data_IF_172048071185
#
_entry.id   IF_172048071185
#
_cell.length_a   1.000
_cell.length_b   1.000
_cell.length_c   1.000
_cell.angle_alpha   90.00
_cell.angle_beta   90.00
_cell.angle_gamma   90.00
#
_symmetry.space_group_name_H-M   'P 1'
#
loop_
_entity.id
_entity.type
_entity.pdbx_description
1 polymer ?
#
# COMPACT_ATOMS: atom_id res chain seq x y z
N UNK A 1 -1.01 -6.79 -11.17
CA UNK A 1 -1.66 -7.98 -10.79
C UNK A 1 -3.06 -7.41 -10.33
N UNK A 2 -4.31 -8.30 -9.93
CA UNK A 2 -5.63 -7.87 -9.48
C UNK A 2 -5.24 -8.12 -7.92
N UNK A 3 -5.47 -7.77 -6.92
CA UNK A 3 -5.44 -8.58 -5.61
C UNK A 3 -6.57 -10.00 -5.35
N UNK A 4 -5.93 -11.09 -4.54
CA UNK A 4 -6.43 -12.43 -4.41
C UNK A 4 -8.08 -11.84 -3.54
N UNK A 5 -9.03 -13.20 -3.78
CA UNK A 5 -10.16 -12.84 -2.66
C UNK A 5 -10.08 -13.92 -1.77
N UNK A 6 -10.11 -13.41 -0.63
CA UNK A 6 -10.02 -13.69 0.70
C UNK A 6 -11.00 -14.43 0.68
N UNK A 7 -11.19 -15.58 1.19
CA UNK A 7 -12.43 -16.36 2.00
C UNK A 7 -11.60 -16.58 3.34
N UNK A 8 -12.55 -16.60 4.37
CA UNK A 8 -12.09 -16.06 5.66
C UNK A 8 -13.74 -16.23 6.37
N UNK A 9 -13.01 -17.02 7.72
CA UNK A 9 -14.25 -17.16 8.15
C UNK A 9 -14.29 -16.58 9.90
N UNK A 10 -14.73 -17.16 10.79
CA UNK A 10 -14.76 -16.13 11.98
C UNK A 10 -13.30 -15.64 12.68
N UNK A 11 -13.48 -14.75 13.73
CA UNK A 11 -12.34 -13.99 14.51
C UNK A 11 -11.81 -14.96 15.27
N UNK A 12 -12.35 -15.97 15.73
CA UNK A 12 -12.05 -16.84 16.65
C UNK A 12 -11.91 -18.20 16.23
N UNK A 13 -11.21 -18.31 15.01
CA UNK A 13 -11.49 -19.53 13.89
C UNK A 13 -11.38 -20.86 14.56
N UNK A 14 -12.25 -21.76 15.00
CA UNK A 14 -12.00 -23.15 14.92
C UNK A 14 -11.80 -23.83 14.04
N UNK A 15 -11.77 -25.61 13.78
CA UNK A 15 -11.69 -26.02 12.66
C UNK A 15 -12.56 -26.21 11.37
N UNK A 16 -13.84 -26.16 11.61
CA UNK A 16 -14.81 -25.86 10.71
C UNK A 16 -14.59 -24.61 10.08
N UNK A 17 -14.61 -23.38 10.95
CA UNK A 17 -13.59 -22.15 10.02
C UNK A 17 -12.69 -22.43 8.98
N UNK A 18 -11.86 -22.92 9.31
CA UNK A 18 -10.66 -23.39 8.63
C UNK A 18 -10.96 -24.00 7.59
N UNK A 19 -11.59 -25.35 7.70
CA UNK A 19 -11.84 -26.15 6.58
C UNK A 19 -12.96 -25.63 6.14
N UNK A 20 -13.85 -25.11 6.25
CA UNK A 20 -14.68 -24.15 5.38
C UNK A 20 -13.76 -23.50 4.25
N UNK A 21 -12.75 -22.38 5.22
CA UNK A 21 -12.14 -21.47 4.10
C UNK A 21 -11.05 -21.93 3.09
N UNK A 22 -10.75 -22.99 3.42
CA UNK A 22 -9.52 -23.53 2.35
C UNK A 22 -10.33 -24.51 1.85
N UNK A 23 -11.31 -25.17 2.10
CA UNK A 23 -12.35 -25.77 1.06
C UNK A 23 -12.91 -24.93 -0.07
N UNK A 24 -13.64 -24.05 0.35
CA UNK A 24 -14.42 -23.05 -0.40
C UNK A 24 -13.21 -22.24 -1.00
N UNK A 25 -12.09 -21.91 -0.40
CA UNK A 25 -11.14 -21.16 -1.58
C UNK A 25 -10.33 -22.31 -2.63
N UNK A 26 -9.91 -23.26 -2.56
CA UNK A 26 -9.49 -24.18 -2.96
C UNK A 26 -11.01 -24.36 -4.23
N UNK A 27 -11.91 -24.71 -4.33
CA UNK A 27 -13.40 -25.10 -5.14
C UNK A 27 -13.43 -23.54 -6.06
N UNK A 28 -13.73 -22.61 -5.24
CA UNK A 28 -13.64 -21.67 -6.07
C UNK A 28 -12.19 -21.37 -7.23
N UNK A 29 -10.98 -21.70 -6.74
CA UNK A 29 -9.96 -21.47 -7.68
C UNK A 29 -9.99 -22.93 -8.76
N UNK A 30 -10.62 -23.58 -8.15
CA UNK A 30 -11.03 -24.84 -9.60
C UNK A 30 -12.04 -25.26 -10.19
N UNK A 31 -13.24 -24.54 -10.15
CA UNK A 31 -14.06 -24.33 -10.73
C UNK A 31 -14.61 -23.35 -11.63
N UNK A 32 -13.56 -22.51 -11.17
CA UNK A 32 -14.11 -21.12 -11.60
C UNK A 32 -12.75 -19.83 -12.15
N UNK A 33 -11.54 -20.58 -11.68
CA UNK A 33 -10.39 -20.35 -12.17
C UNK A 33 -9.87 -18.59 -11.19
N UNK A 34 -10.60 -18.50 -10.31
CA UNK A 34 -10.79 -17.10 -9.32
C UNK A 34 -9.10 -17.70 -8.72
N UNK A 35 -8.56 -15.82 -8.34
CA UNK A 35 -7.18 -16.18 -7.28
C UNK A 35 -7.76 -16.02 -6.73
N UNK A 36 -8.01 -16.94 -5.61
CA UNK A 36 -8.36 -16.63 -4.24
C UNK A 36 -7.47 -17.21 -3.30
N UNK A 37 -7.76 -17.30 -1.80
CA UNK A 37 -6.79 -17.43 -0.61
C UNK A 37 -7.30 -17.57 0.27
N UNK A 38 -7.45 -19.01 0.73
CA UNK A 38 -7.53 -18.79 2.42
C UNK A 38 -7.12 -18.03 3.86
N UNK A 39 -7.49 -17.08 4.22
CA UNK A 39 -7.55 -16.73 5.16
C UNK A 39 -8.21 -16.94 6.53
N UNK A 40 -7.68 -16.41 7.73
CA UNK A 40 -7.70 -16.51 9.07
C UNK A 40 -7.77 -15.28 9.49
N UNK A 41 -8.59 -15.20 10.25
CA UNK A 41 -8.94 -13.73 11.48
C UNK A 41 -8.27 -13.53 12.63
N UNK A 42 -8.06 -14.93 12.97
CA UNK A 42 -7.37 -14.72 14.60
C UNK A 42 -6.54 -15.97 14.72
N UNK A 43 -5.76 -16.20 15.49
CA UNK A 43 -4.97 -17.03 16.05
C UNK A 43 -5.74 -18.58 15.90
N UNK A 44 -5.42 -19.24 15.20
CA UNK A 44 -6.03 -21.05 15.31
C UNK A 44 -5.65 -21.51 17.06
N UNK A 45 -6.67 -22.73 17.02
CA UNK A 45 -6.66 -23.43 18.17
C UNK A 45 -5.78 -24.60 18.40
N UNK A 46 -5.69 -25.42 19.34
CA UNK A 46 -5.07 -26.28 19.44
C UNK A 46 -5.28 -27.47 18.72
N UNK A 47 -6.54 -27.91 18.51
CA UNK A 47 -7.16 -28.74 17.05
C UNK A 47 -6.83 -28.85 16.13
N UNK A 48 -7.83 -27.81 15.51
CA UNK A 48 -6.97 -26.84 14.03
C UNK A 48 -5.67 -26.99 13.88
N UNK A 49 -4.62 -26.66 14.78
CA UNK A 49 -3.20 -26.94 14.64
C UNK A 49 -2.49 -28.21 14.56
N UNK A 50 -3.27 -29.26 15.24
CA UNK A 50 -3.26 -30.39 15.55
C UNK A 50 -3.47 -30.87 14.17
N UNK A 51 -5.13 -30.58 13.58
CA UNK A 51 -5.07 -30.93 11.86
C UNK A 51 -4.32 -30.85 11.34
N UNK A 52 -4.23 -29.59 11.01
CA UNK A 52 -3.20 -29.15 9.69
C UNK A 52 -1.60 -29.76 9.83
N UNK A 53 -1.22 -29.56 10.99
CA UNK A 53 0.07 -30.77 11.46
C UNK A 53 -0.08 -31.83 10.82
N UNK A 54 -1.16 -32.79 10.90
CA UNK A 54 -1.56 -34.08 10.89
C UNK A 54 -1.46 -34.49 9.11
N UNK A 55 -2.04 -33.46 8.79
CA UNK A 55 -2.47 -33.29 7.03
C UNK A 55 -1.35 -32.61 6.60
N UNK A 56 -0.15 -32.47 7.36
CA UNK A 56 1.10 -31.74 6.52
C UNK A 56 0.65 -30.41 5.51
N UNK A 57 -0.45 -29.60 6.16
CA UNK A 57 -1.28 -28.49 5.48
C UNK A 57 -0.31 -27.37 5.94
N UNK A 58 -0.32 -26.04 5.45
CA UNK A 58 -0.05 -24.58 6.09
C UNK A 58 -1.09 -24.24 6.39
N UNK A 59 -0.94 -23.66 7.49
CA UNK A 59 -2.05 -22.51 8.31
C UNK A 59 -2.60 -21.78 7.08
N UNK A 60 -3.78 -21.11 7.09
CA UNK A 60 -4.35 -20.08 6.25
C UNK A 60 -3.78 -18.56 6.78
N UNK A 61 -3.47 -17.53 5.75
CA UNK A 61 -3.05 -16.36 6.09
C UNK A 61 -3.18 -15.87 7.02
N UNK A 62 -2.80 -15.17 7.75
CA UNK A 62 -3.21 -14.18 8.59
C UNK A 62 -3.92 -12.76 8.47
N UNK A 63 -5.00 -12.77 8.30
CA UNK A 63 -5.96 -11.09 7.94
C UNK A 63 -6.19 -10.84 8.90
N UNK A 64 -6.33 -10.18 10.03
CA UNK A 64 -6.86 -9.37 11.18
C UNK A 64 -7.40 -8.60 10.72
N UNK A 65 -7.19 -7.56 10.23
CA UNK A 65 -7.90 -6.29 9.50
C UNK A 65 -7.84 -5.88 8.02
N UNK A 66 -9.32 -5.92 7.63
CA UNK A 66 -9.44 -5.73 6.06
C UNK A 66 -9.07 -3.94 5.84
N UNK A 67 -9.10 -3.18 6.96
CA UNK A 67 -8.33 -1.32 6.72
C UNK A 67 -7.47 -1.56 5.49
N UNK A 68 -7.67 -0.62 4.11
CA UNK A 68 -6.32 -0.44 3.43
C UNK A 68 -5.10 0.17 4.30
N UNK A 69 -4.51 -0.11 3.95
CA UNK A 69 -2.99 0.42 4.32
C UNK A 69 -1.93 1.24 3.06
N UNK A 70 -1.21 2.07 3.76
CA UNK A 70 -0.10 2.58 2.36
C UNK A 70 0.31 2.02 1.99
N UNK A 71 0.93 0.18 2.27
CA UNK A 71 1.55 -0.54 1.49
C UNK A 71 0.65 -1.27 0.16
N UNK A 72 -0.62 -0.72 0.05
CA UNK A 72 -1.75 -1.31 -0.87
C UNK A 72 -1.67 -0.43 -1.62
N UNK A 73 -1.61 0.59 -1.62
CA UNK A 73 -1.36 2.24 -2.54
C UNK A 73 -0.54 2.75 -3.26
N UNK A 74 0.76 2.76 -2.01
CA UNK A 74 1.93 2.97 -2.67
C UNK A 74 2.29 2.30 -3.89
N UNK A 75 3.53 3.01 -4.90
CA UNK A 75 3.51 2.87 -5.97
C UNK A 75 5.33 2.60 -5.65
N UNK A 76 6.28 1.68 -6.21
CA UNK A 76 7.41 1.92 -5.93
C UNK A 76 8.50 2.57 -6.91
N UNK A 77 9.23 3.71 -6.65
CA UNK A 77 9.33 3.91 -8.27
C UNK A 77 11.13 4.24 -8.21
N UNK A 78 11.69 3.86 -9.48
CA UNK A 78 13.13 4.01 -9.31
C UNK A 78 13.58 5.20 -8.39
N UNK A 79 14.97 5.57 -8.23
CA UNK A 79 15.59 6.24 -6.72
C UNK A 79 16.92 6.92 -7.75
N UNK A 80 16.87 8.18 -7.10
CA UNK A 80 18.44 8.80 -7.19
C UNK A 80 19.36 9.52 -5.91
N UNK A 81 20.43 8.87 -6.10
CA UNK A 81 20.96 9.91 -5.19
C UNK A 81 20.82 11.43 -4.73
N UNK A 82 21.15 11.79 -3.29
CA UNK A 82 20.57 13.70 -3.46
C UNK A 82 21.67 14.31 -3.92
N UNK A 83 22.51 13.77 -4.41
CA UNK A 83 24.27 14.66 -5.17
C UNK A 83 24.64 14.04 -6.40
N UNK A 84 23.15 13.18 -6.67
CA UNK A 84 23.56 12.53 -8.06
C UNK A 84 22.92 14.07 -8.99
N UNK A 85 23.67 14.07 -10.10
CA UNK A 85 22.75 15.11 -11.18
C UNK A 85 21.75 15.30 -11.24
N UNK A 86 20.79 16.36 -11.24
CA UNK A 86 19.23 16.49 -11.23
C UNK A 86 18.65 15.42 -12.86
N UNK A 87 19.75 15.49 -14.00
CA UNK A 87 19.55 14.70 -15.14
C UNK A 87 18.75 13.18 -14.63
N UNK A 88 19.42 12.53 -13.45
CA UNK A 88 18.63 11.49 -13.02
C UNK A 88 17.77 11.59 -12.59
N UNK A 89 17.56 12.59 -11.61
CA UNK A 89 16.05 13.15 -11.36
C UNK A 89 15.02 12.75 -11.86
N UNK A 90 15.27 14.05 -13.04
CA UNK A 90 14.53 13.73 -14.73
C UNK A 90 14.15 12.86 -15.37
N UNK A 91 15.35 11.60 -15.43
CA UNK A 91 14.90 10.33 -15.82
C UNK A 91 14.26 9.70 -15.10
N UNK A 92 13.94 9.79 -13.56
CA UNK A 92 13.27 8.64 -12.59
C UNK A 92 12.19 9.75 -13.18
N UNK A 93 11.71 10.76 -12.86
CA UNK A 93 10.44 11.47 -13.15
C UNK A 93 9.56 11.84 -14.29
N UNK A 94 10.16 11.74 -15.70
CA UNK A 94 9.57 11.08 -16.72
C UNK A 94 9.10 10.37 -16.85
N UNK A 95 9.24 8.42 -16.01
CA UNK A 95 8.72 7.99 -15.80
C UNK A 95 8.04 7.16 -15.31
N UNK A 96 7.59 8.16 -13.84
CA UNK A 96 6.67 8.19 -12.88
C UNK A 96 5.66 8.70 -12.58
N UNK A 97 5.49 10.14 -13.89
CA UNK A 97 4.40 11.15 -13.88
C UNK A 97 4.82 12.06 -12.97
N UNK A 98 5.94 12.64 -12.79
CA UNK A 98 6.78 13.73 -13.23
C UNK A 98 7.63 13.21 -11.52
N UNK A 99 7.29 12.28 -10.82
CA UNK A 99 8.31 12.12 -9.39
C UNK A 99 9.41 11.55 -8.93
N UNK A 100 10.10 12.27 -8.32
CA UNK A 100 11.65 11.34 -8.56
C UNK A 100 11.85 11.19 -6.65
N UNK A 101 11.98 10.31 -6.18
CA UNK A 101 12.02 10.10 -5.13
C UNK A 101 13.79 10.00 -4.77
N UNK A 102 14.37 11.00 -4.29
CA UNK A 102 15.48 11.18 -3.87
C UNK A 102 15.87 10.03 -2.25
N UNK A 103 16.43 9.31 -2.20
CA UNK A 103 17.15 8.10 -0.98
C UNK A 103 18.67 8.39 -1.18
N UNK A 104 18.73 8.59 0.28
CA UNK A 104 20.52 8.13 0.98
C UNK A 104 21.34 7.26 0.68
N UNK A 105 22.42 7.12 0.67
CA UNK A 105 22.83 5.62 0.68
C UNK A 105 22.47 4.62 1.79
N UNK A 106 21.74 5.11 2.83
CA UNK A 106 21.55 4.19 4.20
C UNK A 106 19.81 3.34 3.86
N UNK A 107 19.30 3.75 2.81
CA UNK A 107 18.05 3.89 2.17
C UNK A 107 16.86 4.67 3.07
N UNK A 108 17.33 6.11 3.52
CA UNK A 108 16.35 6.49 3.96
C UNK A 108 15.75 7.68 3.39
N UNK A 109 14.53 8.34 3.15
CA UNK A 109 14.06 9.43 2.17
C UNK A 109 14.46 10.50 2.51
N UNK A 110 15.57 10.99 1.66
CA UNK A 110 16.18 12.27 1.62
C UNK A 110 14.78 13.46 1.02
N UNK A 111 14.56 13.14 0.51
CA UNK A 111 13.14 14.19 -0.42
C UNK A 111 12.96 13.75 -1.31
N UNK A 112 11.92 14.27 -2.20
CA UNK A 112 10.95 14.52 -3.15
C UNK A 112 11.20 15.56 -4.67
N UNK A 113 11.59 15.27 -5.64
CA UNK A 113 11.69 16.10 -6.93
C UNK A 113 10.32 16.34 -7.58
N UNK A 114 9.27 16.96 -7.49
CA UNK A 114 7.92 16.93 -8.00
C UNK A 114 8.05 18.29 -8.56
N UNK A 115 6.74 18.30 -9.51
CA UNK A 115 6.33 20.01 -10.49
C UNK A 115 6.85 20.87 -9.79
N UNK A 116 6.23 20.99 -8.52
CA UNK A 116 6.19 21.87 -7.78
C UNK A 116 7.89 22.22 -7.40
N UNK A 117 8.41 21.68 -6.45
CA UNK A 117 9.61 21.55 -6.03
C UNK A 117 10.84 22.13 -7.59
N UNK A 118 10.76 21.40 -8.90
CA UNK A 118 11.30 21.73 -9.57
C UNK A 118 11.03 22.95 -10.18
N UNK A 119 9.82 23.39 -10.19
CA UNK A 119 9.10 25.18 -10.66
C UNK A 119 9.89 25.85 -9.61
N UNK A 120 9.83 25.45 -8.29
CA UNK A 120 10.41 26.70 -7.00
C UNK A 120 12.41 26.75 -7.29
N UNK A 121 12.83 25.42 -7.92
CA UNK A 121 13.91 25.63 -7.74
C UNK A 121 14.38 26.87 -9.22
N UNK A 122 13.76 26.29 -10.86
CA UNK A 122 13.95 26.94 -11.33
C UNK A 122 13.49 28.63 -11.43
N UNK A 123 12.40 28.86 -10.18
CA UNK A 123 12.34 30.42 -10.13
C UNK A 123 13.58 31.26 -9.45
N UNK A 124 13.66 29.97 -8.81
CA UNK A 124 15.25 30.82 -8.02
C UNK A 124 16.24 30.75 -8.78
N UNK A 125 16.64 30.07 -9.89
CA UNK A 125 17.70 30.41 -10.29
C UNK A 125 17.62 31.30 -11.35
N UNK A 126 15.82 31.59 -12.29
CA UNK A 126 16.51 32.54 -13.21
C UNK A 126 15.82 34.07 -12.51
N UNK A 127 15.38 33.80 -11.42
CA UNK A 127 15.24 35.39 -10.39
C UNK A 127 13.91 35.81 -11.71
N UNK A 128 13.31 37.20 -10.18
CA UNK A 128 12.25 37.55 -11.43
C UNK A 128 12.68 38.78 -11.92
N UNK A 129 13.79 38.99 -12.85
CA UNK A 129 14.27 39.82 -13.47
C UNK A 129 15.57 39.07 -15.01
N UNK A 130 14.29 38.94 -15.72
CA UNK A 130 15.11 38.24 -17.14
C UNK A 130 15.94 38.83 -17.80
N UNK A 131 17.27 39.79 -17.21
CA UNK A 131 17.86 40.53 -17.56
C UNK A 131 19.31 39.47 -17.71
N UNK A 132 19.62 39.08 -18.82
CA UNK A 132 20.69 38.32 -18.87
C UNK A 132 21.44 37.15 -18.48
N UNK A 133 20.90 35.83 -18.71
CA UNK A 133 21.61 34.74 -18.33
C UNK A 133 20.69 33.58 -18.91
N UNK A 134 21.53 33.25 -20.15
CA UNK A 134 21.19 32.29 -21.22
C UNK A 134 21.50 31.06 -20.06
N UNK A 135 20.95 30.60 -18.95
CA UNK A 135 21.14 29.21 -18.50
C UNK A 135 20.22 28.34 -19.55
N UNK A 136 21.08 27.12 -20.43
CA UNK A 136 20.85 26.60 -20.60
C UNK A 136 19.90 25.39 -20.33
N UNK A 137 18.86 24.52 -20.04
CA UNK A 137 18.52 23.79 -19.58
C UNK A 137 19.77 22.29 -19.25
N UNK A 138 20.47 22.53 -20.04
CA UNK A 138 21.43 21.26 -19.92
C UNK A 138 22.37 21.77 -18.42
N UNK A 139 22.49 23.21 -18.39
CA UNK A 139 23.45 23.33 -17.23
C UNK A 139 22.49 23.19 -15.76
N UNK A 140 21.33 23.62 -16.05
CA UNK A 140 20.53 23.15 -14.79
C UNK A 140 19.96 21.56 -14.39
N UNK A 141 20.33 20.84 -15.46
CA UNK A 141 20.23 19.74 -14.88
C UNK A 141 21.27 18.85 -14.78
N UNK A 142 23.01 19.53 -14.76
CA UNK A 142 23.97 19.03 -13.88
C UNK A 142 23.77 19.68 -12.80
N UNK A 143 23.36 20.50 -11.98
CA UNK A 143 23.17 20.87 -10.60
C UNK A 143 22.59 19.50 -9.97
N UNK A 144 23.46 19.22 -8.62
CA UNK A 144 22.84 17.87 -7.52
C UNK A 144 21.40 17.96 -7.57
N UNK A 145 20.82 17.13 -7.44
CA UNK A 145 18.76 16.97 -7.57
C UNK A 145 18.73 17.38 -5.81
N UNK A 146 19.78 17.21 -5.22
CA UNK A 146 18.73 18.14 -3.38
C UNK A 146 18.79 18.98 -3.42
N UNK A 147 19.07 20.30 -4.84
CA UNK A 147 18.58 21.56 -4.66
C UNK A 147 17.33 21.57 -5.58
N UNK A 148 17.10 20.91 -5.90
CA UNK A 148 15.07 20.75 -6.66
C UNK A 148 14.49 19.86 -5.75
N UNK A 149 15.07 19.45 -4.51
CA UNK A 149 13.99 18.55 -3.53
C UNK A 149 13.45 19.13 -2.95
N UNK A 150 12.02 18.86 -2.65
CA UNK A 150 11.36 19.22 -1.26
C UNK A 150 11.48 17.80 0.05
N UNK A 151 12.47 18.40 0.66
CA UNK A 151 12.70 17.69 1.98
C UNK A 151 11.24 17.52 3.28
N UNK A 152 10.57 18.58 2.75
CA UNK A 152 9.55 18.31 3.97
C UNK A 152 7.98 17.65 3.41
N UNK A 153 8.46 17.08 2.32
CA UNK A 153 7.55 15.83 1.78
C UNK A 153 6.95 14.83 3.18
N UNK A 154 5.42 15.35 3.49
CA UNK A 154 5.57 14.13 4.81
C UNK A 154 5.59 12.42 4.02
N UNK A 155 5.86 11.87 5.61
CA UNK A 155 5.94 10.31 5.47
C UNK A 155 4.98 9.71 6.54
N UNK A 156 4.90 8.55 5.74
CA UNK A 156 4.09 7.53 6.01
C UNK A 156 4.48 6.21 6.39
N UNK A 157 4.25 5.45 7.19
CA UNK A 157 4.82 3.94 7.50
C UNK A 157 3.82 3.22 6.33
N UNK A 158 4.42 1.91 6.03
CA UNK A 158 3.82 1.55 5.35
C UNK A 158 2.74 0.62 5.84
N UNK A 159 2.58 0.11 6.70
CA UNK A 159 1.33 -0.43 7.87
C UNK A 159 0.79 0.63 8.21
N UNK A 160 0.69 1.64 8.02
CA UNK A 160 -0.11 2.61 8.76
C UNK A 160 -1.42 2.36 7.70
N UNK A 161 -2.53 2.62 8.87
CA UNK A 161 -4.00 2.58 8.18
C UNK A 161 -4.73 3.56 7.68
N UNK A 162 -5.19 3.63 6.48
CA UNK A 162 -5.02 4.72 5.71
C UNK A 162 -6.44 5.98 6.44
N UNK A 163 -7.66 5.53 7.18
CA UNK A 163 -8.36 5.81 8.28
C UNK A 163 -7.81 6.41 9.16
N UNK A 164 -6.76 6.10 9.83
CA UNK A 164 -6.81 7.01 10.83
C UNK A 164 -5.90 8.39 10.45
N UNK A 165 -5.49 8.42 9.39
CA UNK A 165 -4.96 9.65 9.26
C UNK A 165 -5.44 10.55 7.57
N UNK A 166 -6.40 10.07 7.17
CA UNK A 166 -7.20 10.74 6.05
C UNK A 166 -7.67 12.17 6.40
N UNK A 167 -8.32 12.30 7.63
CA UNK A 167 -8.47 13.54 7.90
C UNK A 167 -6.66 14.80 8.12
N UNK A 168 -5.85 14.40 8.10
CA UNK A 168 -4.69 14.96 7.96
C UNK A 168 -4.33 14.94 7.21
N UNK A 169 -4.51 14.16 6.15
CA UNK A 169 -4.14 14.21 4.52
C UNK A 169 -4.85 15.52 4.20
N UNK A 170 -5.68 15.31 4.02
CA UNK A 170 -6.85 16.35 3.39
C UNK A 170 -6.84 18.00 3.96
N UNK A 171 -5.62 17.90 4.75
CA UNK A 171 -5.37 19.35 5.30
C UNK A 171 -3.75 19.49 4.94
N UNK A 172 -3.24 18.59 4.29
CA UNK A 172 -1.89 18.97 3.75
C UNK A 172 -1.89 19.91 2.67
N UNK A 173 -1.07 20.40 2.46
CA UNK A 173 -1.24 21.30 1.35
C UNK A 173 -0.23 20.61 0.15
N UNK A 174 0.18 19.24 0.04
CA UNK A 174 0.70 18.55 -0.09
C UNK A 174 -0.12 17.33 -0.98
N UNK A 175 0.19 17.08 -2.33
CA UNK A 175 -0.65 15.50 -2.35
C UNK A 175 0.29 14.63 -3.16
N UNK A 176 1.62 14.55 -2.73
CA UNK A 176 2.51 13.53 -2.38
C UNK A 176 3.09 12.94 -1.18
N UNK A 177 3.26 11.77 -1.43
CA UNK A 177 3.66 11.78 0.39
C UNK A 177 4.89 9.99 0.01
N UNK A 178 5.61 10.18 1.24
CA UNK A 178 6.66 9.37 1.16
C UNK A 178 6.08 8.02 2.28
N UNK A 179 6.46 6.71 1.78
CA UNK A 179 5.94 5.70 2.14
C UNK A 179 7.41 5.15 2.74
N UNK A 180 7.56 4.62 4.09
CA UNK A 180 8.69 3.95 4.32
C UNK A 180 8.53 2.78 5.26
N UNK A 181 9.32 1.54 5.43
CA UNK A 181 9.18 0.75 6.47
C UNK A 181 9.19 1.23 8.30
N UNK A 182 9.15 -0.28 8.23
CA UNK A 182 9.68 0.30 10.33
C UNK A 182 10.98 0.69 10.67
N UNK A 183 12.00 0.72 9.67
CA UNK A 183 13.46 1.05 9.35
C UNK A 183 13.01 2.77 9.46
N UNK A 184 12.22 3.17 8.78
CA UNK A 184 12.48 4.47 8.38
C UNK A 184 12.80 3.98 6.85
N UNK A 185 12.78 3.19 6.04
CA UNK A 185 13.64 3.01 4.67
C UNK A 185 12.63 3.79 3.15
N UNK A 186 13.37 3.92 2.79
CA UNK A 186 12.12 4.14 1.79
C UNK A 186 11.78 2.91 1.01
N UNK A 187 9.89 2.60 0.98
CA UNK A 187 9.14 1.50 0.58
C UNK A 187 8.38 2.11 -1.12
N UNK A 188 8.08 3.60 -0.90
CA UNK A 188 7.53 4.23 -1.94
C UNK A 188 6.84 5.14 -1.98
N UNK A 189 6.00 5.95 -2.66
CA UNK A 189 5.26 7.15 -3.05
C UNK A 189 3.85 6.85 -3.05
N UNK A 190 3.15 7.48 -2.53
CA UNK A 190 1.36 7.51 -2.96
C UNK A 190 0.96 8.77 -3.22
N UNK A 191 0.10 8.96 -3.98
CA UNK A 191 -0.79 10.35 -4.40
C UNK A 191 -1.89 10.36 -3.13
N UNK A 192 -2.29 11.90 -2.70
CA UNK A 192 -3.45 11.94 -2.03
C UNK A 192 -4.81 11.20 -2.66
N UNK A 193 -4.76 11.58 -4.17
CA UNK A 193 -6.11 10.67 -4.82
C UNK A 193 -6.06 9.42 -4.43
N UNK A 194 -5.69 9.18 -4.52
CA UNK A 194 -4.99 7.33 -4.25
C UNK A 194 -5.27 6.80 -3.04
N UNK A 195 -5.15 7.64 -2.09
CA UNK A 195 -5.48 7.78 -0.34
C UNK A 195 -7.09 7.75 -0.08
N UNK A 196 -7.54 8.74 -0.92
CA UNK A 196 -9.25 8.78 -1.07
C UNK A 196 -10.17 7.64 -1.01
N UNK A 197 -9.66 7.05 -2.34
CA UNK A 197 -10.16 5.60 -2.76
C UNK A 197 -9.35 4.66 -2.83
N UNK A 198 -8.70 4.18 -1.54
CA UNK A 198 -8.30 2.79 -1.71
C UNK A 198 -8.63 1.73 -2.61
N UNK A 199 -8.13 1.00 -2.54
CA UNK A 199 -8.44 -0.99 -2.95
C UNK A 199 -8.73 -1.08 -1.77
N UNK A 200 -10.10 -2.19 -2.38
CA UNK A 200 -10.94 -2.46 -1.06
C UNK A 200 -10.04 -4.38 -1.29
N UNK A 201 -9.85 -4.83 -0.31
CA UNK A 201 -9.54 -6.40 -0.26
C UNK A 201 -11.04 -7.14 -0.25
N UNK A 202 -10.79 -8.17 -1.43
CA UNK A 202 -12.15 -8.51 -1.43
C UNK A 202 -12.23 -9.73 -0.86
N UNK A 203 -13.59 -9.85 -0.08
CA UNK A 203 -13.36 -10.99 0.95
C UNK A 203 -14.85 -12.45 0.76
N UNK A 204 -14.75 -13.59 0.81
CA UNK A 204 -15.94 -14.34 1.11
C UNK A 204 -15.92 -14.79 2.14
N UNK A 205 -17.02 -14.43 2.90
CA UNK A 205 -17.01 -14.65 4.20
C UNK A 205 -17.84 -16.11 4.35
N UNK A 206 -17.55 -17.30 5.20
CA UNK A 206 -17.76 -18.92 5.52
C UNK A 206 -17.87 -18.98 6.82
N UNK A 207 -18.73 -20.08 7.03
CA UNK A 207 -19.38 -20.15 8.37
C UNK A 207 -20.07 -19.19 9.07
N UNK A 208 -19.87 -17.99 8.87
CA UNK A 208 -20.73 -17.47 9.48
C UNK A 208 -21.15 -15.91 8.89
N UNK A 209 -22.81 -15.22 9.32
CA UNK A 209 -22.67 -14.13 8.77
C UNK A 209 -23.25 -13.25 9.49
N UNK A 210 -22.34 -13.19 10.89
CA UNK A 210 -22.76 -11.81 11.47
C UNK A 210 -21.20 -10.91 11.45
N UNK A 211 -21.43 -10.03 11.88
CA UNK A 211 -20.16 -8.88 11.86
C UNK A 211 -19.47 -9.03 13.38
N UNK A 212 -20.35 -9.04 14.01
CA UNK A 212 -19.46 -9.35 15.21
C UNK A 212 -18.21 -10.15 15.51
N UNK A 213 -18.28 -11.07 14.45
CA UNK A 213 -17.53 -12.25 14.21
C UNK A 213 -16.73 -12.29 13.00
N UNK A 214 -16.93 -10.90 11.94
CA UNK A 214 -16.33 -11.27 11.24
C UNK A 214 -14.58 -10.25 11.17
N UNK A 215 -13.72 -10.43 10.76
CA UNK A 215 -12.72 -9.60 10.64
C UNK A 215 -13.18 -8.20 10.55
N UNK A 216 -11.82 -7.85 11.24
CA UNK A 216 -11.77 -5.83 11.54
C UNK A 216 -12.05 -5.29 10.27
N UNK A 217 -12.96 -3.92 10.32
CA UNK A 217 -13.02 -3.22 9.51
C UNK A 217 -13.71 -3.82 8.40
N UNK A 218 -14.78 -4.78 8.49
CA UNK A 218 -15.34 -5.67 7.11
C UNK A 218 -15.79 -4.84 6.12
N UNK A 219 -16.31 -3.06 6.92
CA UNK A 219 -17.28 -2.10 5.95
C UNK A 219 -15.96 -1.25 4.80
N UNK A 220 -14.65 -1.15 5.37
CA UNK A 220 -13.87 -1.06 4.65
C UNK A 220 -13.11 -2.13 3.33
N UNK A 221 -13.84 -3.49 3.69
CA UNK A 221 -13.82 -4.45 2.00
C UNK A 221 -14.62 -4.28 1.46
N UNK A 222 -14.66 -5.24 0.47
CA UNK A 222 -15.69 -5.26 -0.77
C UNK A 222 -15.81 -6.60 -0.52
N UNK A 223 -17.20 -7.11 0.21
CA UNK A 223 -17.81 -8.29 0.65
C UNK A 223 -18.42 -8.62 -1.00
N UNK A 224 -18.04 -10.11 -1.59
CA UNK A 224 -18.71 -10.79 -2.54
C UNK A 224 -19.41 -11.89 -2.21
N UNK A 225 -19.48 -12.49 -1.43
CA UNK A 225 -20.30 -13.71 -0.70
C UNK A 225 -19.78 -13.81 0.62
N UNK A 226 -21.69 -14.59 1.05
CA UNK A 226 -21.46 -15.30 2.77
C UNK A 226 -22.11 -16.54 2.17
N UNK A 227 -21.23 -17.51 2.73
CA UNK A 227 -22.00 -19.04 2.52
C UNK A 227 -21.61 -19.42 4.21
N UNK A 228 -22.75 -19.22 5.27
CA UNK A 228 -23.54 -19.96 6.38
C UNK A 228 -24.19 -21.11 6.51
N UNK A 229 -23.43 -22.01 7.17
CA UNK A 229 -24.44 -23.14 7.36
C UNK A 229 -25.07 -23.75 8.91
N UNK A 230 -24.46 -22.49 9.57
CA UNK A 230 -25.26 -22.41 11.21
C UNK A 230 -26.74 -22.08 11.53
N UNK A 231 -27.26 -21.78 10.20
CA UNK A 231 -29.09 -20.62 10.31
C UNK A 231 -29.74 -21.63 9.28
N UNK A 232 -29.25 -23.00 8.92
CA UNK A 232 -30.55 -23.83 8.10
C UNK A 232 -31.36 -24.08 8.81
N UNK A 233 -31.84 -23.90 9.72
CA UNK A 233 -32.78 -24.73 10.71
C UNK A 233 -33.50 -24.07 12.14
N UNK A 234 -33.27 -22.45 12.11
CA UNK A 234 -33.84 -21.95 13.08
C UNK A 234 -35.26 -21.37 12.62
#
# INVERSE_FOLDING_TARGET
MQAPIYVIGHVNPDTDSIAAATGYAWLLRERDGLDTLAARAGAINMQTSWVLKNLGMDAPVLLNDASPRFESVMRRFDTTLPDKPLRDAWSVASRTGGLAPLVNPDGTPYGLVNGRSLFDFLFHLVGPHLKQQEARISDILDYPSHRAADTTVTKFQANTRIRDVINRILREEGDEFIVTDENGRYVGVCRQRDLLNPPRLKLVLVDHNEVSQAVASLDEAELLEILDHHRLGN
#
